data_IF_110822484434
#
_entry.id   IF_110822484434
#
_cell.length_a   1.000
_cell.length_b   1.000
_cell.length_c   1.000
_cell.angle_alpha   90.00
_cell.angle_beta   90.00
_cell.angle_gamma   90.00
#
_symmetry.space_group_name_H-M   'P 1'
#
loop_
_entity.id
_entity.type
_entity.pdbx_description
1 polymer ?
#
# COMPACT_ATOMS: atom_id res chain seq x y z
N UNK A 1 24.02 -26.81 5.31
CA UNK A 1 23.35 -26.77 6.78
C UNK A 1 22.25 -27.34 6.87
N UNK A 2 22.61 -28.08 7.82
CA UNK A 2 21.49 -28.78 8.23
C UNK A 2 20.03 -28.85 8.51
N UNK A 3 18.60 -29.18 7.99
CA UNK A 3 17.46 -28.87 7.64
C UNK A 3 17.21 -28.87 9.48
N UNK A 4 17.26 -29.38 10.14
CA UNK A 4 17.10 -29.54 11.66
C UNK A 4 17.81 -28.43 12.56
N UNK A 5 18.48 -27.42 12.17
CA UNK A 5 19.20 -26.61 13.01
C UNK A 5 18.57 -25.62 13.48
N UNK A 6 19.18 -25.31 14.48
CA UNK A 6 18.22 -23.92 14.86
C UNK A 6 17.78 -23.08 13.99
N UNK A 7 16.99 -21.76 13.98
CA UNK A 7 16.53 -21.39 13.03
C UNK A 7 17.32 -20.18 13.10
N UNK A 8 18.00 -19.57 14.01
CA UNK A 8 18.83 -18.86 14.38
C UNK A 8 19.93 -19.13 13.39
N UNK A 9 20.92 -20.11 13.47
CA UNK A 9 22.18 -20.29 12.70
C UNK A 9 22.04 -20.34 11.12
N UNK A 10 20.23 -21.49 10.73
CA UNK A 10 19.83 -21.47 9.52
C UNK A 10 19.72 -19.26 8.83
N UNK A 11 19.12 -18.73 9.35
CA UNK A 11 19.13 -17.11 9.15
C UNK A 11 20.55 -16.86 8.70
N UNK A 12 21.34 -16.88 10.36
CA UNK A 12 22.84 -16.42 9.86
C UNK A 12 23.49 -17.48 8.91
N UNK A 13 23.45 -17.85 8.36
CA UNK A 13 23.86 -19.07 7.40
C UNK A 13 23.38 -18.46 5.79
N UNK A 14 22.20 -17.55 5.53
CA UNK A 14 21.78 -17.45 4.30
C UNK A 14 22.32 -15.87 4.43
N UNK A 15 22.61 -14.95 5.35
CA UNK A 15 23.23 -13.71 5.63
C UNK A 15 24.47 -13.92 5.29
N UNK A 16 25.13 -14.76 5.52
CA UNK A 16 26.27 -15.27 5.04
C UNK A 16 26.57 -15.27 3.47
N UNK A 17 26.19 -16.42 3.52
CA UNK A 17 26.00 -16.56 1.83
C UNK A 17 25.55 -15.04 0.87
N UNK A 18 24.64 -14.27 1.82
CA UNK A 18 24.34 -13.32 0.60
C UNK A 18 25.18 -12.26 0.65
N UNK A 19 26.20 -12.18 1.79
CA UNK A 19 27.36 -11.32 2.03
C UNK A 19 28.71 -11.98 0.91
N UNK A 20 29.13 -13.45 1.12
CA UNK A 20 29.84 -13.71 0.37
C UNK A 20 29.52 -13.45 -0.96
N UNK A 21 28.41 -13.15 -1.58
CA UNK A 21 27.75 -12.93 -2.62
C UNK A 21 28.04 -11.70 -3.27
N UNK A 22 29.12 -10.40 -2.15
CA UNK A 22 28.68 -9.00 -2.36
C UNK A 22 27.28 -8.34 -2.24
N UNK A 23 26.35 -8.72 -1.27
CA UNK A 23 25.01 -7.93 -1.13
C UNK A 23 25.01 -8.21 -0.20
N UNK A 24 24.08 -6.72 0.13
CA UNK A 24 23.28 -6.58 1.42
C UNK A 24 21.87 -7.89 1.55
N UNK A 25 21.37 -8.14 2.70
CA UNK A 25 20.00 -8.59 2.76
C UNK A 25 18.92 -7.85 2.14
N UNK A 26 18.82 -6.29 2.37
CA UNK A 26 18.23 -5.70 1.88
C UNK A 26 18.45 -5.57 -0.10
N UNK A 27 19.52 -5.29 -0.72
CA UNK A 27 19.64 -5.69 -1.85
C UNK A 27 19.06 -6.51 -2.28
N UNK A 28 19.18 -7.62 -1.55
CA UNK A 28 18.96 -9.28 -1.99
C UNK A 28 17.20 -9.19 -2.11
N UNK A 29 16.72 -8.95 -0.91
CA UNK A 29 15.11 -8.67 -1.00
C UNK A 29 14.45 -7.53 -2.11
N UNK A 30 15.25 -6.43 -2.22
CA UNK A 30 14.88 -5.52 -3.15
C UNK A 30 15.20 -6.19 -4.47
N UNK A 31 16.22 -6.58 -5.03
CA UNK A 31 16.79 -7.60 -6.27
C UNK A 31 15.56 -9.22 -6.54
N UNK A 32 15.03 -9.31 -5.47
CA UNK A 32 14.00 -10.72 -5.53
C UNK A 32 12.88 -10.45 -6.04
N UNK A 33 12.25 -8.86 -5.66
CA UNK A 33 10.74 -8.51 -5.67
C UNK A 33 10.88 -8.16 -7.11
N UNK A 34 12.67 -7.05 -7.41
CA UNK A 34 11.76 -5.84 -8.42
C UNK A 34 12.49 -6.80 -9.96
N UNK A 35 13.51 -7.82 -9.98
CA UNK A 35 14.08 -8.26 -10.90
C UNK A 35 13.10 -9.12 -11.72
N UNK A 36 13.26 -8.56 -13.03
CA UNK A 36 11.90 -9.36 -14.08
C UNK A 36 12.49 -10.98 -14.67
N UNK A 37 12.25 -11.94 -13.72
CA UNK A 37 12.90 -13.20 -14.18
C UNK A 37 11.88 -14.43 -13.91
N UNK A 38 11.59 -14.98 -14.69
CA UNK A 38 10.38 -16.17 -14.41
C UNK A 38 10.72 -16.86 -13.45
N UNK A 39 11.84 -17.44 -13.24
CA UNK A 39 12.16 -18.16 -11.80
C UNK A 39 11.95 -17.47 -9.93
N UNK A 40 12.06 -16.44 -10.48
CA UNK A 40 12.03 -15.66 -9.79
C UNK A 40 10.65 -14.58 -9.10
N UNK A 41 9.40 -14.10 -10.34
CA UNK A 41 8.32 -14.42 -10.51
C UNK A 41 7.38 -15.47 -9.93
N UNK A 42 7.69 -16.89 -10.29
CA UNK A 42 6.96 -18.07 -9.09
C UNK A 42 7.09 -17.80 -7.80
N UNK A 43 8.72 -17.73 -7.50
CA UNK A 43 8.52 -17.91 -6.06
C UNK A 43 8.46 -16.76 -5.38
N UNK A 44 8.13 -15.07 -5.71
CA UNK A 44 7.39 -14.51 -5.63
C UNK A 44 5.91 -14.26 -5.24
N UNK A 45 5.20 -15.23 -6.56
CA UNK A 45 3.83 -14.61 -6.56
C UNK A 45 3.16 -15.24 -5.55
N UNK A 46 3.16 -15.93 -4.13
CA UNK A 46 2.42 -15.72 -2.93
C UNK A 46 2.36 -14.68 -2.43
N UNK A 47 3.93 -13.63 -2.91
CA UNK A 47 2.87 -12.28 -1.71
C UNK A 47 2.09 -11.18 -2.41
N UNK A 48 1.72 -11.72 -3.73
CA UNK A 48 0.36 -11.19 -3.98
C UNK A 48 -1.40 -11.50 -4.12
N UNK A 49 -0.96 -12.92 -3.81
CA UNK A 49 -2.13 -13.55 -3.62
C UNK A 49 -2.79 -13.47 -2.32
N UNK A 50 -4.04 -13.32 -2.25
CA UNK A 50 -4.72 -13.37 -1.04
C UNK A 50 -4.45 -14.68 0.34
N UNK A 51 -4.09 -15.51 -0.03
CA UNK A 51 -3.80 -16.35 0.53
C UNK A 51 -2.05 -15.91 1.57
N UNK A 52 -1.29 -15.38 0.93
CA UNK A 52 -0.05 -15.02 1.07
C UNK A 52 -0.05 -13.41 1.68
N UNK A 53 -1.07 -12.28 1.36
CA UNK A 53 -0.83 -11.33 2.52
C UNK A 53 -0.77 -11.40 3.33
N UNK A 54 -1.50 -12.36 4.43
CA UNK A 54 -1.17 -12.25 6.25
C UNK A 54 0.38 -12.26 6.27
N UNK A 55 0.89 -13.26 5.30
CA UNK A 55 2.61 -13.26 6.02
C UNK A 55 3.26 -12.23 5.37
N UNK A 56 2.98 -11.75 3.96
CA UNK A 56 3.53 -10.18 3.32
C UNK A 56 3.47 -8.90 4.31
N UNK A 57 2.21 -8.94 4.80
CA UNK A 57 2.09 -7.36 5.48
C UNK A 57 2.70 -7.93 7.12
N UNK A 58 2.79 -9.26 7.71
CA UNK A 58 3.70 -9.75 8.91
C UNK A 58 5.39 -9.40 8.88
N UNK A 59 5.63 -9.48 7.33
CA UNK A 59 6.87 -8.86 6.80
C UNK A 59 7.34 -7.56 7.00
N UNK A 60 6.01 -6.60 6.63
CA UNK A 60 5.85 -4.87 6.59
C UNK A 60 6.25 -5.09 7.61
N UNK A 61 5.41 -5.42 8.94
CA UNK A 61 5.38 -5.35 10.14
C UNK A 61 6.84 -5.22 11.20
N UNK A 62 7.45 -6.10 10.46
CA UNK A 62 8.67 -6.41 10.90
C UNK A 62 9.61 -5.62 10.81
N UNK A 63 9.56 -5.08 9.40
CA UNK A 63 10.55 -3.93 8.57
C UNK A 63 10.25 -2.85 9.46
N UNK A 64 8.88 -2.35 9.71
CA UNK A 64 8.42 -0.95 10.24
C UNK A 64 9.06 -1.41 11.97
N UNK A 65 9.07 -2.35 12.44
CA UNK A 65 9.15 -2.57 13.94
C UNK A 65 10.75 -2.31 13.85
N UNK A 66 11.46 -2.33 13.24
CA UNK A 66 13.19 -1.75 13.12
C UNK A 66 13.03 -0.33 12.91
N UNK A 67 12.19 0.03 12.16
CA UNK A 67 12.26 1.62 11.84
C UNK A 67 11.67 2.81 12.59
N UNK A 68 10.99 2.02 13.65
CA UNK A 68 10.03 3.15 14.60
C UNK A 68 11.05 2.39 16.34
N UNK A 69 12.47 2.00 16.34
CA UNK A 69 13.12 2.06 17.10
C UNK A 69 13.69 3.35 17.57
N UNK A 70 13.22 4.09 16.63
CA UNK A 70 14.47 6.04 16.75
C UNK A 70 12.92 6.12 16.76
N UNK A 71 13.42 7.48 16.99
CA UNK A 71 12.33 9.16 16.36
C UNK A 71 12.40 9.27 15.32
N UNK A 72 13.47 9.34 14.91
CA UNK A 72 14.08 9.50 13.46
C UNK A 72 13.20 8.47 12.43
N UNK A 73 13.54 7.05 12.69
CA UNK A 73 12.51 5.95 12.13
C UNK A 73 11.19 6.44 11.76
N UNK A 74 10.85 6.57 12.99
CA UNK A 74 9.22 6.66 13.62
C UNK A 74 8.99 8.09 12.24
N UNK A 75 9.23 9.17 12.58
CA UNK A 75 8.77 10.18 11.43
C UNK A 75 8.89 9.97 10.10
N UNK A 76 10.01 9.30 9.68
CA UNK A 76 10.23 8.78 8.45
C UNK A 76 9.39 7.33 7.77
N UNK A 77 8.68 6.61 8.81
CA UNK A 77 7.67 6.02 8.79
C UNK A 77 6.33 6.43 8.37
N UNK A 78 6.31 7.51 9.40
CA UNK A 78 5.25 8.75 9.32
C UNK A 78 4.95 9.15 7.62
N UNK A 79 5.83 9.85 7.69
CA UNK A 79 5.87 10.40 6.40
C UNK A 79 5.45 9.85 4.85
N UNK A 80 6.23 8.00 4.46
CA UNK A 80 6.45 7.24 3.99
C UNK A 80 4.65 6.75 3.88
N UNK A 81 4.15 6.98 5.02
CA UNK A 81 2.57 6.17 4.85
C UNK A 81 1.64 7.10 4.62
N UNK A 82 1.76 8.76 4.97
CA UNK A 82 1.09 10.07 4.18
C UNK A 82 1.64 9.93 2.51
N UNK A 83 2.63 9.64 2.41
CA UNK A 83 2.64 9.95 0.96
C UNK A 83 1.86 8.59 0.13
N UNK A 84 1.90 7.38 0.75
CA UNK A 84 1.60 6.69 0.07
C UNK A 84 -0.58 6.84 0.27
N UNK A 85 -0.94 7.66 1.39
CA UNK A 85 -1.94 7.77 1.48
C UNK A 85 -2.40 8.75 0.22
N UNK A 86 -1.47 9.84 0.02
CA UNK A 86 -1.62 11.04 -1.03
C UNK A 86 -1.69 10.02 -2.67
N UNK A 87 -1.18 8.82 -2.94
CA UNK A 87 -1.73 8.68 -3.89
C UNK A 87 -2.79 7.34 -3.78
N UNK A 88 -3.11 6.97 -2.90
CA UNK A 88 -4.47 6.28 -2.89
C UNK A 88 -5.73 7.66 -3.36
N UNK A 89 -5.56 9.05 -2.47
CA UNK A 89 -6.51 9.71 -2.79
C UNK A 89 -6.69 10.42 -4.14
N UNK A 90 -5.05 10.51 -4.43
CA UNK A 90 -5.52 10.71 -6.10
C UNK A 90 -6.11 10.01 -6.83
N UNK A 91 -5.99 8.74 -6.89
CA UNK A 91 -6.60 7.65 -7.50
C UNK A 91 -7.75 7.69 -7.55
N UNK A 92 -8.26 7.93 -5.94
CA UNK A 92 -10.38 7.84 -5.93
C UNK A 92 -10.33 9.74 -5.99
N UNK A 93 -10.14 10.31 -6.27
CA UNK A 93 -10.57 11.89 -6.64
C UNK A 93 -11.98 11.65 -7.19
N UNK A 94 -12.80 12.91 -6.82
CA UNK A 94 -13.96 12.18 -7.83
C UNK A 94 -13.83 13.00 -9.07
N UNK A 95 -14.65 12.23 -10.27
CA UNK A 95 -14.18 12.62 -11.27
C UNK A 95 -14.33 14.16 -11.70
N UNK A 96 -13.60 15.02 -12.47
CA UNK A 96 -13.71 16.17 -12.67
C UNK A 96 -14.53 16.62 -13.77
N UNK A 97 -14.67 17.91 -14.02
CA UNK A 97 -16.16 17.65 -15.22
C UNK A 97 -17.54 18.14 -14.39
N UNK A 98 -18.28 18.97 -15.27
CA UNK A 98 -19.77 19.15 -15.17
C UNK A 98 -20.45 17.65 -15.08
N UNK A 99 -21.56 17.96 -13.54
CA UNK A 99 -22.42 17.21 -13.26
C UNK A 99 -23.61 17.17 -14.65
N UNK A 100 -23.89 15.75 -15.18
CA UNK A 100 -23.86 14.82 -14.23
C UNK A 100 -22.38 13.81 -14.41
N UNK A 101 -21.69 14.57 -15.58
CA UNK A 101 -20.54 13.76 -15.67
C UNK A 101 -19.22 13.62 -15.08
N UNK A 102 -19.55 14.71 -13.87
CA UNK A 102 -18.72 15.24 -13.18
C UNK A 102 -19.16 15.51 -11.49
N UNK A 103 -17.83 16.03 -11.05
CA UNK A 103 -18.04 16.24 -9.31
C UNK A 103 -18.70 17.63 -9.38
N UNK A 104 -18.36 18.87 -10.21
CA UNK A 104 -18.78 20.19 -10.11
C UNK A 104 -20.12 20.39 -10.69
N UNK A 105 -20.91 21.33 -9.94
CA UNK A 105 -22.43 22.08 -10.51
C UNK A 105 -22.22 23.66 -11.11
N UNK A 106 -22.45 24.08 -12.50
CA UNK A 106 -22.17 25.36 -12.76
C UNK A 106 -23.38 25.81 -11.94
N UNK A 107 -23.07 27.25 -11.24
CA UNK A 107 -23.77 28.36 -10.86
C UNK A 107 -25.22 28.63 -11.59
N UNK A 108 -25.11 28.63 -13.10
CA UNK A 108 -25.72 28.88 -14.15
C UNK A 108 -26.84 27.66 -14.51
N UNK A 109 -26.92 26.19 -13.79
CA UNK A 109 -27.10 25.20 -13.94
C UNK A 109 -28.21 24.68 -12.68
N UNK A 110 -27.92 26.04 -11.30
CA UNK A 110 -28.59 25.34 -10.34
C UNK A 110 -29.78 25.67 -9.82
N UNK A 111 -30.37 24.63 -9.88
CA UNK A 111 -31.59 24.48 -9.07
C UNK A 111 -32.50 24.45 -7.99
N UNK A 112 -33.15 24.40 -7.08
CA UNK A 112 -33.53 23.73 -6.02
C UNK A 112 -33.38 22.51 -5.56
N UNK A 113 -34.11 21.81 -6.39
CA UNK A 113 -33.70 20.14 -6.40
C UNK A 113 -32.54 19.74 -5.83
N UNK A 114 -31.31 20.59 -6.63
CA UNK A 114 -29.65 19.81 -6.11
C UNK A 114 -29.53 19.94 -4.24
N UNK A 115 -30.58 20.74 -3.79
CA UNK A 115 -30.50 20.98 -2.54
C UNK A 115 -31.65 20.20 -1.32
N UNK A 116 -32.29 19.48 -2.63
CA UNK A 116 -33.54 18.47 -1.39
C UNK A 116 -32.39 17.49 -0.57
N UNK A 117 -33.26 16.69 0.04
CA UNK A 117 -32.69 15.55 0.73
C UNK A 117 -31.76 14.78 0.18
N UNK A 118 -32.97 13.89 -0.72
CA UNK A 118 -32.51 12.96 -1.52
C UNK A 118 -31.51 12.97 -2.48
N UNK A 119 -30.80 14.37 -3.21
CA UNK A 119 -29.91 14.44 -3.76
C UNK A 119 -28.69 14.97 -3.01
N UNK A 120 -28.73 15.35 -1.84
CA UNK A 120 -27.79 15.45 -1.27
C UNK A 120 -27.26 13.53 -0.67
N UNK A 121 -28.06 13.24 -0.06
CA UNK A 121 -28.02 11.85 0.32
C UNK A 121 -27.63 10.91 -0.66
N UNK A 122 -27.65 10.92 -1.84
CA UNK A 122 -27.11 10.22 -2.86
C UNK A 122 -26.07 10.41 -3.08
N UNK A 123 -25.64 12.10 -3.24
CA UNK A 123 -24.06 12.81 -3.69
C UNK A 123 -23.59 12.31 -2.27
N UNK A 124 -23.70 12.50 -1.07
CA UNK A 124 -22.58 11.62 0.10
C UNK A 124 -22.87 10.46 0.15
N UNK A 125 -23.66 9.28 -0.56
CA UNK A 125 -22.95 7.91 -0.87
C UNK A 125 -21.69 7.65 -1.94
N UNK A 126 -22.73 8.60 -2.95
CA UNK A 126 -21.21 8.47 -4.29
C UNK A 126 -20.04 8.92 -3.69
N UNK A 127 -19.80 9.85 -3.49
CA UNK A 127 -18.67 11.08 -2.49
C UNK A 127 -17.91 9.45 -1.57
N UNK A 128 -18.67 8.70 -0.68
CA UNK A 128 -17.96 8.22 0.61
C UNK A 128 -17.76 6.55 0.31
N UNK A 129 -18.53 6.70 -0.74
CA UNK A 129 -18.67 4.54 -0.97
C UNK A 129 -17.98 4.40 -2.10
N UNK A 130 -18.05 5.48 -3.35
CA UNK A 130 -17.69 5.04 -4.43
C UNK A 130 -16.32 5.66 -4.77
N UNK A 131 -16.51 6.96 -5.16
CA UNK A 131 -15.62 7.78 -5.17
C UNK A 131 -14.75 8.15 -4.69
N UNK A 132 -14.97 8.22 -3.04
CA UNK A 132 -13.17 8.24 -2.01
C UNK A 132 -13.07 7.09 -0.69
N UNK A 133 -13.86 6.25 -0.61
CA UNK A 133 -13.82 5.40 -0.10
C UNK A 133 -12.78 5.25 1.00
N UNK A 134 -11.70 5.39 0.48
CA UNK A 134 -10.24 5.50 1.51
C UNK A 134 -10.55 6.52 2.20
N UNK A 135 -10.64 7.66 1.60
CA UNK A 135 -10.77 9.23 2.39
C UNK A 135 -11.89 8.59 3.82
N UNK A 136 -13.17 7.79 3.32
CA UNK A 136 -13.85 8.31 3.85
C UNK A 136 -14.42 6.85 5.16
N UNK A 137 -13.02 5.96 5.07
CA UNK A 137 -13.06 5.32 5.97
C UNK A 137 -11.88 5.06 6.93
N UNK A 138 -11.16 5.81 6.80
CA UNK A 138 -10.19 6.19 7.87
C UNK A 138 -10.81 6.59 9.70
#
# INVERSE_FOLDING_TARGET
MDKSAPLVDRVIYVCDLIQDLDMTPKEFINSFLEIKNSNLKLRRSYWSIPRGWPSTFALVDAIRGELLRTAEGSLQWSNYIRDQAIIILRSQNPISGIHPNGAYISSAAITPAIFDADSKDRHREKLTVQEMPFLYQM
#
